data_IF_295530699791
#
_entry.id   IF_295530699791
#
_cell.length_a   1.000
_cell.length_b   1.000
_cell.length_c   1.000
_cell.angle_alpha   90.00
_cell.angle_beta   90.00
_cell.angle_gamma   90.00
#
_symmetry.space_group_name_H-M   'P 1'
#
loop_
_entity.id
_entity.type
_entity.pdbx_description
1 polymer ?
#
# COMPACT_ATOMS: atom_id res chain seq x y z
N UNK A 1 23.52 13.64 -16.59
CA UNK A 1 21.81 14.27 -17.49
C UNK A 1 20.91 13.14 -17.65
N UNK A 2 20.38 13.04 -16.93
CA UNK A 2 19.18 13.80 -16.80
C UNK A 2 18.61 13.49 -15.54
N UNK A 3 18.37 14.77 -14.35
CA UNK A 3 18.05 14.50 -13.09
C UNK A 3 16.34 14.99 -13.81
N UNK A 4 15.10 14.44 -13.03
CA UNK A 4 13.77 15.68 -13.54
C UNK A 4 12.91 14.89 -11.86
N UNK A 5 12.74 16.14 -10.76
CA UNK A 5 11.77 16.13 -9.70
C UNK A 5 11.33 15.32 -9.26
N UNK A 6 11.75 14.52 -7.92
CA UNK A 6 12.08 15.98 -7.00
C UNK A 6 10.49 16.49 -6.55
N UNK A 7 9.33 15.49 -6.46
CA UNK A 7 8.44 16.26 -5.98
C UNK A 7 8.30 15.85 -4.10
N UNK A 8 9.18 17.41 -3.69
CA UNK A 8 8.76 17.58 -2.19
C UNK A 8 7.75 18.27 -1.88
N UNK A 9 6.39 17.56 -2.04
CA UNK A 9 4.73 17.98 -1.66
C UNK A 9 4.56 17.23 -0.91
N UNK A 10 4.74 17.75 0.58
CA UNK A 10 3.20 17.48 1.49
C UNK A 10 3.52 16.21 2.20
N UNK A 11 3.63 16.16 3.57
CA UNK A 11 2.84 16.03 4.70
C UNK A 11 3.60 13.88 4.87
N UNK A 12 4.16 14.43 6.37
CA UNK A 12 4.67 13.11 6.95
C UNK A 12 4.56 11.45 6.14
N UNK A 13 5.18 11.60 5.07
CA UNK A 13 4.66 10.31 4.41
C UNK A 13 5.42 8.90 4.67
N UNK A 14 4.41 8.19 5.14
CA UNK A 14 4.48 6.75 5.61
C UNK A 14 5.46 6.06 4.34
N UNK A 15 6.29 5.62 4.34
CA UNK A 15 7.30 5.30 3.59
C UNK A 15 7.02 4.11 3.14
N UNK A 16 5.90 3.17 2.59
CA UNK A 16 5.66 1.93 2.58
C UNK A 16 6.91 1.29 1.52
N UNK A 17 7.25 0.37 1.93
CA UNK A 17 8.05 -0.92 0.71
C UNK A 17 7.25 -0.69 -0.49
N UNK A 18 7.85 -1.46 -1.73
CA UNK A 18 7.18 -1.15 -2.66
C UNK A 18 6.00 -2.04 -2.71
N UNK A 19 6.30 -3.61 -2.07
CA UNK A 19 5.57 -4.52 -1.95
C UNK A 19 4.21 -4.04 -1.32
N UNK A 20 4.43 -3.61 -0.11
CA UNK A 20 2.99 -2.89 0.60
C UNK A 20 1.83 -1.69 -0.03
N UNK A 21 3.18 -1.02 -1.00
CA UNK A 21 2.14 -0.10 -2.08
C UNK A 21 1.92 -0.81 -3.29
N UNK A 22 2.38 -1.97 -3.29
CA UNK A 22 1.24 -2.87 -4.68
C UNK A 22 0.62 -3.49 -4.01
N UNK A 23 0.63 -4.42 -2.71
CA UNK A 23 -0.61 -4.63 -1.76
C UNK A 23 -1.55 -3.52 -1.74
N UNK A 24 -1.67 -2.19 -1.75
CA UNK A 24 -2.37 -1.21 -1.08
C UNK A 24 -3.26 -1.02 -2.67
N UNK A 25 -2.52 -0.58 -3.99
CA UNK A 25 -2.98 0.00 -4.79
C UNK A 25 -4.05 -1.54 -5.39
N UNK A 26 -3.29 -2.79 -5.31
CA UNK A 26 -4.66 -3.76 -5.27
C UNK A 26 -5.63 -3.61 -4.38
N UNK A 27 -5.64 -3.52 -3.25
CA UNK A 27 -6.96 -3.49 -2.16
C UNK A 27 -7.45 -2.43 -2.74
N UNK A 28 -7.08 -0.96 -3.12
CA UNK A 28 -7.78 -0.21 -3.64
C UNK A 28 -8.37 -0.67 -5.04
N UNK A 29 -7.87 -1.22 -5.60
CA UNK A 29 -8.91 -1.85 -6.79
C UNK A 29 -9.94 -2.95 -6.26
N UNK A 30 -9.81 -3.05 -5.03
CA UNK A 30 -10.83 -3.76 -4.91
C UNK A 30 -10.63 -5.63 -4.46
N UNK A 31 -9.40 -6.21 -5.20
CA UNK A 31 -9.42 -7.10 -4.78
C UNK A 31 -8.94 -8.15 -3.37
N UNK A 32 -9.37 -9.49 -3.51
CA UNK A 32 -9.64 -9.88 -1.94
C UNK A 32 -8.00 -10.24 -2.23
N UNK A 33 -7.68 -10.83 -1.05
CA UNK A 33 -6.58 -11.28 -0.45
C UNK A 33 -5.83 -13.14 -1.16
N UNK A 34 -6.61 -13.62 -1.84
CA UNK A 34 -6.41 -14.60 -2.77
C UNK A 34 -5.94 -13.97 -4.27
N UNK A 35 -6.62 -13.13 -4.41
CA UNK A 35 -6.47 -12.55 -5.64
C UNK A 35 -4.85 -11.63 -5.71
N UNK A 36 -4.20 -10.48 -4.71
CA UNK A 36 -3.61 -10.47 -4.23
C UNK A 36 -2.10 -11.32 -4.11
N UNK A 37 -2.29 -12.20 -3.71
CA UNK A 37 -1.60 -13.24 -3.22
C UNK A 37 -0.71 -14.14 -4.84
N UNK A 38 -2.06 -14.42 -5.71
CA UNK A 38 -2.14 -14.24 -7.31
C UNK A 38 -1.18 -13.37 -8.03
N UNK A 39 -1.34 -12.60 -7.83
CA UNK A 39 -1.10 -11.52 -8.57
C UNK A 39 0.78 -11.17 -8.35
N UNK A 40 1.02 -11.13 -6.70
CA UNK A 40 2.11 -10.95 -6.27
C UNK A 40 3.15 -12.28 -6.17
N UNK A 41 2.60 -13.63 -6.78
CA UNK A 41 3.25 -14.64 -6.68
C UNK A 41 3.37 -15.12 -5.63
N UNK A 42 2.71 -15.02 -4.23
CA UNK A 42 3.12 -15.14 -2.56
C UNK A 42 1.84 -16.03 -2.36
N UNK A 43 1.88 -16.43 -0.85
CA UNK A 43 0.69 -17.23 -0.38
C UNK A 43 -0.46 -16.44 0.48
N UNK A 44 -1.55 -16.74 0.59
CA UNK A 44 -2.46 -16.16 1.28
C UNK A 44 -1.84 -15.21 2.89
N UNK A 45 -0.88 -16.13 3.49
CA UNK A 45 -0.51 -15.96 4.45
C UNK A 45 0.46 -14.77 4.55
N UNK A 46 1.51 -14.33 3.07
CA UNK A 46 2.17 -13.81 3.52
C UNK A 46 1.55 -12.30 2.96
N UNK A 47 0.81 -12.03 2.02
CA UNK A 47 -0.32 -11.58 1.73
C UNK A 47 -0.91 -10.57 3.46
N UNK A 48 -1.43 -11.14 4.00
CA UNK A 48 -2.52 -11.19 5.47
C UNK A 48 -1.44 -10.44 6.11
N UNK A 49 0.39 -11.03 6.72
CA UNK A 49 1.27 -10.34 6.91
C UNK A 49 1.34 -9.23 6.13
N UNK A 50 1.71 -8.48 5.17
CA UNK A 50 2.16 -7.67 4.75
C UNK A 50 0.87 -6.79 4.73
N UNK A 51 -0.48 -6.75 4.78
CA UNK A 51 -1.51 -5.90 4.90
C UNK A 51 -1.37 -5.55 6.64
N UNK A 52 -1.22 -7.09 7.17
CA UNK A 52 -1.03 -6.18 8.93
C UNK A 52 0.25 -5.11 9.06
N UNK A 53 1.36 -5.70 8.45
CA UNK A 53 2.55 -4.73 8.73
C UNK A 53 1.88 -3.20 8.31
N UNK A 54 0.93 -3.45 6.82
CA UNK A 54 1.13 -2.42 6.18
C UNK A 54 0.07 -1.37 6.95
N UNK A 55 -1.14 -1.90 7.76
CA UNK A 55 -2.31 -1.36 8.35
C UNK A 55 -1.55 -0.52 9.90
N UNK A 56 -0.38 -1.79 10.38
CA UNK A 56 -0.20 -0.56 11.26
C UNK A 56 0.95 0.03 10.90
N UNK A 57 1.39 0.27 10.03
CA UNK A 57 2.29 1.74 9.39
C UNK A 57 1.04 2.95 9.45
N UNK A 58 -0.06 2.34 8.51
CA UNK A 58 -0.67 3.61 7.93
C UNK A 58 -1.52 4.14 9.54
N UNK A 59 -1.48 3.13 10.73
CA UNK A 59 -2.55 3.66 11.37
C UNK A 59 -3.55 3.21 11.48
N UNK A 60 -3.63 2.65 10.18
CA UNK A 60 -5.36 2.29 9.69
C UNK A 60 -6.19 1.21 10.77
N UNK A 61 -7.12 1.23 10.94
CA UNK A 61 -8.19 0.22 11.81
C UNK A 61 -8.61 -0.82 10.63
N UNK A 62 -9.01 -0.44 9.53
CA UNK A 62 -9.44 -1.38 8.78
C UNK A 62 -9.01 -0.87 7.53
N UNK A 63 -9.35 -1.94 6.33
CA UNK A 63 -9.03 -1.65 4.81
C UNK A 63 -9.28 -0.83 4.29
N UNK A 64 -10.78 0.09 4.80
CA UNK A 64 -11.03 0.78 4.24
C UNK A 64 -10.35 1.96 4.57
N UNK A 65 -10.06 2.36 5.57
CA UNK A 65 -9.16 3.64 6.13
C UNK A 65 -7.84 3.00 5.82
N UNK A 66 -7.35 2.16 5.44
CA UNK A 66 -5.74 2.29 4.49
C UNK A 66 -5.67 2.55 3.36
N UNK A 67 -6.99 2.34 2.60
CA UNK A 67 -6.99 2.46 1.11
C UNK A 67 -7.66 4.35 1.23
N UNK A 68 -8.39 4.82 2.11
CA UNK A 68 -8.49 6.53 2.83
C UNK A 68 -7.12 7.17 2.57
N UNK A 69 -6.44 6.04 3.33
CA UNK A 69 -4.88 7.05 4.17
C UNK A 69 -4.31 7.06 3.01
N UNK A 70 -4.04 6.17 1.78
CA UNK A 70 -3.56 6.16 1.06
C UNK A 70 -3.43 7.41 -0.27
N UNK A 71 -5.02 7.06 -0.60
CA UNK A 71 -5.97 8.11 -1.93
C UNK A 71 -5.46 9.71 -0.83
N UNK A 72 -5.29 9.87 0.57
CA UNK A 72 -5.11 11.41 1.19
C UNK A 72 -3.73 11.75 0.76
N UNK A 73 -2.80 10.15 1.15
CA UNK A 73 -1.61 11.05 1.07
C UNK A 73 -0.96 11.12 -0.44
N UNK A 74 -1.89 10.47 -1.11
CA UNK A 74 -1.23 10.37 -2.81
C UNK A 74 -0.17 9.34 -3.25
N UNK A 75 -0.66 8.10 -2.10
CA UNK A 75 0.65 6.82 -2.23
C UNK A 75 -0.18 5.73 -3.20
N UNK A 76 -1.50 6.20 -3.70
CA UNK A 76 -1.85 5.89 -5.14
C UNK A 76 -2.83 6.88 -5.75
#
# INVERSE_FOLDING_TARGET
MTGAAGTELAATAVTLTARQTEVLALIADGHGNAAIARQLSCSEHTVKNVIYELMARLQARNRAHAVAHAVRDGLI
#
